data_IF_988066392845
#
_entry.id   IF_988066392845
#
_cell.length_a   1.000
_cell.length_b   1.000
_cell.length_c   1.000
_cell.angle_alpha   90.00
_cell.angle_beta   90.00
_cell.angle_gamma   90.00
#
_symmetry.space_group_name_H-M   'P 1'
#
loop_
_entity.id
_entity.type
_entity.pdbx_description
1 polymer ?
#
# COMPACT_ATOMS: atom_id res chain seq x y z
N UNK A 1 52.83 -18.44 8.90
CA UNK A 1 51.70 -18.02 8.20
C UNK A 1 50.23 -17.82 8.86
N UNK A 2 50.18 -16.60 8.69
CA UNK A 2 49.06 -16.28 9.53
C UNK A 2 47.52 -15.96 8.44
N UNK A 3 46.56 -16.89 9.26
CA UNK A 3 45.48 -16.99 8.99
C UNK A 3 44.74 -15.71 8.42
N UNK A 4 44.32 -15.60 7.19
CA UNK A 4 43.01 -14.45 7.26
C UNK A 4 41.84 -15.30 7.74
N UNK A 5 41.21 -14.64 8.52
CA UNK A 5 39.69 -15.14 8.98
C UNK A 5 39.01 -14.23 8.24
N UNK A 6 37.78 -14.74 7.13
CA UNK A 6 36.82 -14.24 6.13
C UNK A 6 35.86 -13.74 7.56
N UNK A 7 35.78 -12.08 7.96
CA UNK A 7 34.82 -11.37 9.34
C UNK A 7 33.29 -12.38 8.60
N UNK A 8 32.56 -12.72 8.93
CA UNK A 8 31.03 -12.94 8.79
C UNK A 8 30.40 -11.75 8.78
N UNK A 9 30.01 -12.18 7.39
CA UNK A 9 29.17 -11.16 7.32
C UNK A 9 28.13 -10.42 7.97
N UNK A 10 28.32 -8.89 8.68
CA UNK A 10 27.52 -8.46 9.31
C UNK A 10 25.89 -8.74 8.83
N UNK A 11 25.16 -9.41 9.71
CA UNK A 11 23.75 -9.66 8.83
C UNK A 11 23.69 -8.10 8.87
N UNK A 12 22.98 -7.83 8.21
CA UNK A 12 22.49 -6.37 7.90
C UNK A 12 21.04 -6.04 8.86
N UNK A 13 20.30 -5.89 9.79
CA UNK A 13 19.55 -5.74 10.53
C UNK A 13 18.45 -5.30 9.34
N UNK A 14 17.17 -5.44 8.87
CA UNK A 14 16.38 -5.12 7.73
C UNK A 14 15.05 -5.20 8.39
N UNK A 15 14.04 -3.82 8.41
CA UNK A 15 12.55 -4.17 8.51
C UNK A 15 11.75 -4.48 7.28
N UNK A 16 11.16 -6.12 7.89
CA UNK A 16 10.37 -6.76 6.99
C UNK A 16 9.23 -6.40 6.45
N UNK A 17 8.75 -6.32 5.68
CA UNK A 17 7.12 -6.38 5.65
C UNK A 17 6.36 -6.66 3.87
N UNK A 18 5.27 -7.16 3.92
CA UNK A 18 4.65 -7.69 3.05
C UNK A 18 3.98 -6.52 2.39
N UNK A 19 3.75 -6.64 0.66
CA UNK A 19 2.91 -5.73 0.17
C UNK A 19 1.82 -6.61 -1.03
N UNK A 20 0.52 -6.31 -0.66
CA UNK A 20 -0.48 -6.83 -1.56
C UNK A 20 -1.41 -5.24 -1.72
N UNK A 21 -1.74 -5.27 -3.19
CA UNK A 21 -3.08 -4.33 -3.52
C UNK A 21 -3.98 -4.25 -4.38
N UNK A 22 -4.96 -4.02 -4.56
CA UNK A 22 -6.25 -3.85 -5.29
C UNK A 22 -6.76 -5.52 -5.74
N UNK A 23 -6.60 -5.75 -4.54
CA UNK A 23 -7.72 -7.36 -4.41
C UNK A 23 -8.59 -7.33 -4.55
N UNK A 24 -9.94 -6.66 -4.76
CA UNK A 24 -11.04 -6.25 -5.21
C UNK A 24 -11.60 -7.25 -4.90
N UNK A 25 -12.11 -7.46 -3.48
CA UNK A 25 -13.20 -8.81 -3.38
C UNK A 25 -14.25 -8.53 -3.44
N UNK A 26 -14.50 -9.47 -4.54
CA UNK A 26 -16.30 -9.29 -4.47
C UNK A 26 -16.91 -10.88 -5.31
N UNK A 27 -18.23 -10.76 -4.69
CA UNK A 27 -18.88 -12.08 -4.99
C UNK A 27 -19.43 -11.67 -6.74
N UNK A 28 -18.78 -11.31 -7.44
CA UNK A 28 -19.43 -10.45 -8.81
C UNK A 28 -18.64 -11.92 -9.87
N UNK A 29 -19.07 -11.91 -10.77
CA UNK A 29 -18.77 -12.47 -12.03
C UNK A 29 -17.66 -11.50 -12.78
N UNK A 30 -16.62 -12.15 -13.74
CA UNK A 30 -15.25 -11.71 -14.13
C UNK A 30 -16.02 -10.13 -15.07
N UNK A 31 -15.28 -9.33 -15.29
CA UNK A 31 -15.39 -8.04 -15.61
C UNK A 31 -14.25 -7.41 -15.98
N UNK A 32 -14.06 -7.75 -17.62
CA UNK A 32 -12.91 -7.37 -18.49
C UNK A 32 -12.32 -8.39 -18.09
N UNK A 33 -11.28 -7.49 -17.42
CA UNK A 33 -9.48 -8.52 -16.79
C UNK A 33 -9.57 -8.93 -15.26
N UNK A 34 -10.44 -7.93 -14.15
CA UNK A 34 -10.80 -8.21 -13.17
C UNK A 34 -11.49 -9.76 -12.77
N UNK A 35 -10.56 -10.35 -12.26
CA UNK A 35 -10.86 -11.83 -11.28
C UNK A 35 -11.17 -11.56 -9.77
N UNK A 36 -12.68 -11.06 -9.38
CA UNK A 36 -12.92 -10.63 -8.23
C UNK A 36 -13.04 -12.10 -7.34
N UNK A 37 -13.61 -12.65 -7.70
CA UNK A 37 -13.82 -14.39 -6.66
C UNK A 37 -12.21 -14.81 -6.18
N UNK A 38 -11.71 -14.69 -7.08
CA UNK A 38 -10.34 -14.99 -7.41
C UNK A 38 -9.26 -14.43 -6.23
N UNK A 39 -9.35 -13.38 -5.72
CA UNK A 39 -8.89 -12.71 -4.69
C UNK A 39 -8.17 -13.36 -3.78
N UNK A 40 -9.47 -14.16 -3.06
CA UNK A 40 -9.00 -15.16 -2.19
C UNK A 40 -7.97 -15.91 -2.36
N UNK A 41 -7.89 -17.02 -3.34
CA UNK A 41 -6.97 -17.89 -3.67
C UNK A 41 -5.66 -17.53 -4.04
N UNK A 42 -5.57 -16.48 -4.53
CA UNK A 42 -4.81 -15.27 -5.45
C UNK A 42 -3.60 -14.46 -3.16
N UNK A 43 -4.71 -14.55 -2.34
CA UNK A 43 -4.01 -13.73 -1.15
C UNK A 43 -3.74 -15.20 -0.34
N UNK A 44 -4.16 -16.58 -0.23
CA UNK A 44 -3.64 -17.56 -0.19
C UNK A 44 -2.29 -18.09 -0.45
N UNK A 45 -2.13 -17.82 -1.49
CA UNK A 45 -0.82 -17.97 -2.19
C UNK A 45 0.05 -17.01 -1.87
N UNK A 46 0.02 -15.61 -1.72
CA UNK A 46 0.75 -14.76 -1.07
C UNK A 46 0.75 -14.84 -0.16
N UNK A 47 0.10 -15.55 1.33
CA UNK A 47 0.08 -15.72 2.51
C UNK A 47 1.31 -17.25 2.63
N UNK A 48 1.53 -17.94 1.46
CA UNK A 48 2.59 -19.26 1.43
C UNK A 48 3.83 -18.16 1.45
N UNK A 49 4.19 -17.54 0.84
CA UNK A 49 5.26 -16.84 0.12
C UNK A 49 5.83 -15.94 1.11
N UNK A 50 4.57 -15.57 2.01
CA UNK A 50 4.93 -14.55 3.10
C UNK A 50 5.67 -15.24 4.39
N UNK A 51 4.96 -16.45 4.10
CA UNK A 51 5.57 -17.65 5.25
C UNK A 51 6.34 -17.79 5.60
N UNK A 52 7.15 -17.74 4.24
CA UNK A 52 8.84 -18.12 4.02
C UNK A 52 9.45 -16.85 3.82
N UNK A 53 9.24 -15.57 3.70
CA UNK A 53 9.53 -14.05 3.53
C UNK A 53 9.76 -13.48 4.96
N UNK A 54 9.09 -14.11 5.88
CA UNK A 54 9.03 -13.73 7.58
C UNK A 54 9.06 -11.92 7.75
N UNK A 55 8.14 -11.66 7.54
CA UNK A 55 7.46 -10.23 7.70
C UNK A 55 7.02 -9.81 9.02
N UNK A 56 7.38 -8.96 9.33
CA UNK A 56 6.78 -8.43 10.97
C UNK A 56 5.24 -7.45 10.56
N UNK A 57 5.27 -7.45 9.28
CA UNK A 57 3.89 -6.77 9.58
C UNK A 57 3.07 -7.24 7.74
N UNK A 58 1.78 -6.44 7.57
CA UNK A 58 1.57 -6.77 6.05
C UNK A 58 1.02 -4.98 5.76
N UNK A 59 1.29 -4.37 4.69
CA UNK A 59 0.41 -3.28 4.42
C UNK A 59 -0.34 -3.73 3.07
N UNK A 60 -1.68 -3.65 2.64
CA UNK A 60 -2.64 -3.73 1.75
C UNK A 60 -2.66 -2.08 1.16
N UNK A 61 -2.59 -1.76 0.06
CA UNK A 61 -2.03 -0.45 -0.60
C UNK A 61 -3.80 0.06 -0.52
N UNK A 62 -4.95 -0.39 -0.28
CA UNK A 62 -5.90 0.32 -1.16
C UNK A 62 -6.68 -1.03 -2.01
N UNK A 63 -7.43 -0.60 -1.87
CA UNK A 63 -9.04 -1.52 -3.03
C UNK A 63 -9.01 -2.81 -2.67
N UNK A 64 -9.15 -3.07 -1.35
CA UNK A 64 -9.34 -4.22 -0.47
C UNK A 64 -10.59 -5.22 -1.46
N UNK A 65 -11.44 -4.40 -1.12
CA UNK A 65 -12.83 -5.18 -1.99
C UNK A 65 -13.17 -4.05 -2.85
N UNK A 66 -13.90 -4.71 -3.95
CA UNK A 66 -14.62 -4.19 -5.00
C UNK A 66 -16.08 -3.35 -4.62
N UNK A 67 -16.77 -2.10 -5.25
CA UNK A 67 -17.82 -1.63 -5.13
C UNK A 67 -19.35 -2.56 -5.00
N UNK A 68 -20.53 -2.46 -4.16
CA UNK A 68 -21.52 -3.12 -4.13
C UNK A 68 -22.95 -2.31 -4.48
N UNK A 69 -23.69 -2.74 -4.97
CA UNK A 69 -25.21 -2.13 -5.17
C UNK A 69 -25.17 -1.28 -3.68
N UNK A 70 -25.10 -1.69 -2.71
CA UNK A 70 -25.71 -1.42 -1.64
C UNK A 70 -24.69 -1.75 -0.55
N UNK A 71 -24.79 -1.51 0.77
CA UNK A 71 -24.02 -1.27 1.78
C UNK A 71 -23.54 -2.89 2.13
N UNK A 72 -25.18 -3.12 2.65
CA UNK A 72 -24.45 -4.86 3.34
C UNK A 72 -24.00 -5.87 2.65
N UNK A 73 -24.16 -5.58 0.93
CA UNK A 73 -23.00 -6.92 0.20
C UNK A 73 -21.62 -5.99 0.07
N UNK A 74 -21.24 -4.80 0.25
CA UNK A 74 -20.02 -4.47 0.60
C UNK A 74 -19.08 -4.66 1.44
N UNK A 75 -20.05 -4.76 2.49
CA UNK A 75 -19.61 -4.90 4.13
C UNK A 75 -19.82 -6.62 4.43
N UNK A 76 -20.29 -7.37 3.19
CA UNK A 76 -20.13 -8.67 3.09
C UNK A 76 -18.73 -9.22 2.60
N UNK A 77 -18.55 -8.30 1.38
CA UNK A 77 -17.29 -8.47 0.43
C UNK A 77 -16.08 -8.04 1.38
N UNK A 78 -16.18 -7.30 2.65
CA UNK A 78 -15.02 -6.75 3.38
C UNK A 78 -14.81 -8.08 4.24
N UNK A 79 -16.12 -8.06 4.89
CA UNK A 79 -15.75 -9.44 6.31
C UNK A 79 -15.47 -10.67 5.79
N UNK A 80 -15.17 -11.14 4.53
CA UNK A 80 -15.21 -12.51 3.86
C UNK A 80 -13.99 -12.19 3.57
N UNK A 81 -13.19 -10.86 3.19
CA UNK A 81 -11.51 -10.80 2.68
C UNK A 81 -11.00 -10.80 4.00
N UNK A 82 -11.48 -9.99 4.91
CA UNK A 82 -10.50 -9.79 6.32
C UNK A 82 -10.28 -11.04 6.90
N UNK A 83 -11.31 -11.83 7.09
CA UNK A 83 -11.26 -13.42 7.86
C UNK A 83 -10.08 -14.11 7.07
N UNK A 84 -9.69 -14.05 5.66
CA UNK A 84 -8.74 -14.71 4.80
C UNK A 84 -7.44 -14.01 5.62
N UNK A 85 -7.05 -12.54 5.32
CA UNK A 85 -6.06 -12.03 5.91
C UNK A 85 -6.15 -12.29 7.14
N UNK A 86 -7.15 -12.37 8.46
CA UNK A 86 -6.48 -12.74 9.81
C UNK A 86 -6.13 -14.28 9.95
N UNK A 87 -6.08 -15.34 9.13
CA UNK A 87 -5.22 -16.28 8.89
C UNK A 87 -3.95 -16.49 8.39
N UNK A 88 -3.54 -15.04 8.17
CA UNK A 88 -1.70 -14.52 8.07
C UNK A 88 -1.39 -14.51 9.05
N UNK A 89 -2.37 -14.35 10.45
CA UNK A 89 -1.41 -14.15 11.62
C UNK A 89 -0.34 -13.05 11.73
N UNK A 90 -0.09 -11.47 10.96
CA UNK A 90 0.39 -10.50 11.41
C UNK A 90 -0.05 -9.42 11.14
N UNK A 91 0.70 -8.07 11.63
CA UNK A 91 0.01 -6.98 12.08
C UNK A 91 -0.09 -6.64 10.61
N UNK A 92 -0.76 -5.74 10.59
CA UNK A 92 -1.77 -5.32 9.05
C UNK A 92 -2.10 -3.98 9.28
N UNK A 93 -1.91 -2.96 8.23
CA UNK A 93 -2.12 -1.71 7.85
C UNK A 93 -2.50 -1.71 6.49
N UNK A 94 -3.87 -0.60 6.50
CA UNK A 94 -4.69 -0.69 5.56
C UNK A 94 -4.58 0.84 4.81
N UNK A 95 -3.96 1.29 3.80
CA UNK A 95 -4.36 2.38 3.23
C UNK A 95 -5.79 2.79 2.46
N UNK A 96 -6.36 3.13 2.20
CA UNK A 96 -7.70 3.53 2.06
C UNK A 96 -7.56 3.46 0.11
N UNK A 97 -8.42 2.97 -0.49
CA UNK A 97 -8.91 3.34 -1.85
C UNK A 97 -10.25 3.57 -2.14
N UNK A 98 -10.28 4.28 -3.79
CA UNK A 98 -11.44 4.31 -3.59
C UNK A 98 -12.61 3.18 -4.08
N UNK A 99 -12.51 2.17 -3.90
CA UNK A 99 -13.45 0.51 -3.90
C UNK A 99 -13.88 0.25 -2.39
N UNK A 100 -12.96 0.96 -1.36
CA UNK A 100 -13.05 0.82 -0.26
C UNK A 100 -13.80 1.35 0.32
N UNK A 101 -14.26 2.69 -0.10
CA UNK A 101 -16.13 3.19 0.03
C UNK A 101 -16.83 4.21 -0.73
N UNK A 102 -16.92 2.92 -1.65
CA UNK A 102 -17.77 3.37 -2.76
C UNK A 102 -18.87 3.72 -2.28
N UNK A 103 -19.92 2.49 -1.69
CA UNK A 103 -21.00 2.30 -1.11
C UNK A 103 -20.77 2.54 0.68
N UNK A 104 -19.31 2.23 0.79
CA UNK A 104 -19.17 2.21 2.60
C UNK A 104 -18.78 3.75 3.02
N UNK A 105 -18.95 4.21 4.09
CA UNK A 105 -17.87 5.19 4.53
C UNK A 105 -16.76 4.74 5.34
N UNK A 106 -16.22 5.85 5.40
CA UNK A 106 -14.23 5.48 5.40
C UNK A 106 -14.61 4.91 6.93
N UNK A 107 -15.23 5.11 8.20
CA UNK A 107 -15.91 4.94 9.44
C UNK A 107 -16.53 3.19 9.74
N UNK A 108 -17.09 3.16 8.60
CA UNK A 108 -17.74 1.17 8.44
C UNK A 108 -16.57 0.44 7.70
N UNK A 109 -15.73 1.28 7.06
CA UNK A 109 -14.30 0.48 6.23
C UNK A 109 -13.63 0.21 7.29
N UNK A 110 -12.97 1.35 7.81
CA UNK A 110 -11.88 1.36 9.58
C UNK A 110 -12.39 0.19 9.96
N UNK A 111 -13.72 0.56 10.44
CA UNK A 111 -14.14 -0.37 11.19
C UNK A 111 -14.32 -1.76 10.72
N UNK A 112 -14.82 -2.60 10.17
CA UNK A 112 -14.31 -3.71 9.38
C UNK A 112 -13.27 -4.23 9.47
N UNK A 113 -11.80 -3.76 9.01
CA UNK A 113 -10.69 -3.76 9.41
C UNK A 113 -9.95 -3.66 10.29
N UNK A 114 -10.90 -3.03 11.81
CA UNK A 114 -9.91 -3.01 12.77
C UNK A 114 -8.88 -2.23 12.80
N UNK A 115 -8.85 -0.80 12.13
CA UNK A 115 -8.07 -0.03 12.44
C UNK A 115 -8.53 1.22 12.84
N UNK A 116 -8.19 1.82 13.47
CA UNK A 116 -8.56 3.22 14.07
C UNK A 116 -8.93 4.63 13.03
N UNK A 117 -7.91 4.90 12.21
CA UNK A 117 -7.11 5.65 11.83
C UNK A 117 -7.25 5.46 9.95
N UNK A 118 -7.63 6.61 9.12
CA UNK A 118 -7.13 6.51 7.76
C UNK A 118 -5.81 6.86 7.44
N UNK A 119 -5.62 7.86 8.13
CA UNK A 119 -4.21 8.37 7.98
C UNK A 119 -3.12 8.01 9.08
N UNK A 120 -1.93 8.04 9.72
CA UNK A 120 -1.69 7.47 10.32
C UNK A 120 0.06 7.71 9.93
N UNK A 121 1.09 7.56 11.52
CA UNK A 121 2.26 7.28 11.42
C UNK A 121 2.62 6.43 12.05
N UNK A 122 3.92 5.52 12.14
CA UNK A 122 4.57 4.71 13.21
C UNK A 122 5.78 3.73 12.62
N UNK A 123 6.24 4.28 14.09
CA UNK A 123 7.82 3.41 13.77
C UNK A 123 8.14 2.17 14.09
N UNK A 124 9.22 1.62 13.57
CA UNK A 124 9.58 0.00 13.55
C UNK A 124 11.08 0.15 12.89
N UNK A 125 11.93 -0.81 13.88
CA UNK A 125 13.17 -0.77 13.34
C UNK A 125 13.90 0.28 13.02
N UNK A 126 14.05 1.62 13.66
CA UNK A 126 14.59 2.49 13.38
C UNK A 126 14.51 3.21 11.91
N UNK A 127 13.38 2.57 11.56
CA UNK A 127 12.50 3.33 10.40
C UNK A 127 10.78 4.03 10.45
N UNK A 128 11.08 5.20 10.21
CA UNK A 128 9.33 5.53 9.91
C UNK A 128 8.91 5.10 9.15
N UNK A 129 7.20 4.85 9.15
CA UNK A 129 6.37 4.37 8.31
C UNK A 129 5.24 5.28 8.42
N UNK A 130 4.42 5.77 7.24
CA UNK A 130 3.64 6.43 6.90
C UNK A 130 2.48 6.11 6.41
N UNK A 131 1.36 6.23 6.54
CA UNK A 131 -0.09 5.49 5.49
C UNK A 131 -0.89 6.76 5.88
N UNK A 132 -1.22 7.28 4.42
CA UNK A 132 -1.97 7.82 3.74
C UNK A 132 -3.09 7.92 3.02
N UNK A 133 -4.08 8.76 3.32
CA UNK A 133 -5.56 8.37 2.49
C UNK A 133 -6.12 9.84 1.32
N UNK A 134 -5.67 9.27 0.56
CA UNK A 134 -5.88 10.24 -1.07
C UNK A 134 -7.83 9.87 -1.71
N UNK A 135 -8.29 9.77 -0.53
CA UNK A 135 -9.88 9.21 -0.65
C UNK A 135 -10.89 10.53 -0.43
N UNK A 136 -10.46 12.01 -0.62
CA UNK A 136 -11.23 12.75 -0.50
C UNK A 136 -11.25 13.55 -1.69
N UNK A 137 -12.29 14.52 -2.20
CA UNK A 137 -12.70 15.57 -2.92
C UNK A 137 -11.84 16.52 -3.29
N UNK A 138 -11.58 17.67 -4.00
CA UNK A 138 -10.89 18.43 -4.39
C UNK A 138 -11.89 19.22 -3.09
N UNK A 139 -12.98 19.50 -3.12
CA UNK A 139 -13.72 20.47 -2.02
C UNK A 139 -13.62 19.93 -0.82
N UNK A 140 -12.49 19.00 -0.27
CA UNK A 140 -12.54 18.39 1.01
C UNK A 140 -13.20 17.21 1.59
N UNK A 141 -14.65 17.13 1.13
CA UNK A 141 -14.97 16.15 1.04
C UNK A 141 -14.78 14.63 1.32
N UNK A 142 -14.34 13.69 2.43
CA UNK A 142 -14.27 12.61 2.43
C UNK A 142 -15.42 11.49 0.94
N UNK A 143 -14.32 10.93 0.57
CA UNK A 143 -14.80 9.29 -0.45
C UNK A 143 -16.21 8.69 0.53
N UNK A 144 -17.21 8.75 0.16
CA UNK A 144 -18.05 7.66 0.54
C UNK A 144 -19.50 7.62 0.00
N UNK A 145 -19.95 6.58 0.09
CA UNK A 145 -21.83 6.94 -0.15
C UNK A 145 -21.74 7.31 -1.74
N UNK A 146 -21.13 7.27 -2.59
CA UNK A 146 -20.92 7.22 -4.04
C UNK A 146 -20.80 8.91 -4.19
N UNK A 147 -20.63 9.22 -3.23
CA UNK A 147 -20.11 10.46 -3.68
C UNK A 147 -19.20 11.44 -4.12
N UNK A 148 -18.77 10.76 -5.00
CA UNK A 148 -17.13 11.27 -5.72
C UNK A 148 -17.25 10.22 -6.79
N UNK A 149 -15.79 11.52 -7.74
CA UNK A 149 -15.55 10.86 -9.08
C UNK A 149 -14.09 9.96 -8.38
N UNK A 150 -13.74 8.95 -8.66
CA UNK A 150 -12.36 8.34 -8.81
C UNK A 150 -11.54 8.78 -9.48
N UNK A 151 -11.96 10.29 -10.44
CA UNK A 151 -10.62 10.82 -11.13
C UNK A 151 -10.18 12.13 -9.95
N UNK A 152 -10.71 12.45 -9.02
CA UNK A 152 -10.90 13.65 -8.16
C UNK A 152 -10.23 13.44 -6.79
N UNK A 153 -9.17 12.59 -6.88
CA UNK A 153 -8.57 11.89 -5.69
C UNK A 153 -7.64 13.46 -4.95
N UNK A 154 -7.39 13.49 -3.61
CA UNK A 154 -7.06 14.81 -3.02
C UNK A 154 -6.46 14.11 -2.04
N UNK A 155 -5.50 14.13 -1.25
CA UNK A 155 -5.23 14.22 0.63
C UNK A 155 -6.02 15.14 0.95
N UNK A 156 -6.94 15.39 2.42
CA UNK A 156 -7.36 16.61 2.87
C UNK A 156 -6.29 17.67 3.91
N UNK A 157 -7.13 18.78 3.45
CA UNK A 157 -5.84 20.23 4.26
C UNK A 157 -5.70 19.56 5.57
N UNK A 158 -6.47 18.99 6.70
CA UNK A 158 -5.69 18.31 7.99
C UNK A 158 -4.61 17.67 7.52
N UNK A 159 -5.03 16.72 6.89
CA UNK A 159 -4.10 15.48 6.34
C UNK A 159 -2.44 16.08 5.75
N UNK A 160 -2.85 16.89 5.09
CA UNK A 160 -1.34 17.36 4.33
C UNK A 160 -0.32 18.63 5.41
N UNK A 161 -1.26 19.33 6.57
CA UNK A 161 -0.35 19.69 7.41
C UNK A 161 0.25 18.77 8.43
N UNK A 162 -0.45 17.75 9.07
CA UNK A 162 -0.34 16.49 9.79
C UNK A 162 0.86 16.13 9.16
N UNK A 163 1.11 15.63 8.06
CA UNK A 163 1.87 14.87 7.43
C UNK A 163 3.30 15.93 7.13
N UNK A 164 2.79 17.16 7.50
CA UNK A 164 4.22 18.43 7.29
C UNK A 164 4.52 18.45 8.38
N UNK A 165 4.48 18.40 9.36
CA UNK A 165 4.85 18.55 11.00
C UNK A 165 4.92 17.13 11.66
N UNK A 166 4.65 15.86 11.17
CA UNK A 166 5.14 14.66 11.04
C UNK A 166 6.45 14.22 10.55
N UNK A 167 6.72 14.67 9.23
CA UNK A 167 8.44 14.50 8.88
C UNK A 167 9.05 15.97 9.29
N UNK A 168 8.86 17.03 9.54
CA UNK A 168 9.28 17.86 10.24
C UNK A 168 10.21 17.05 11.76
N UNK A 169 9.07 16.82 12.23
CA UNK A 169 9.50 16.21 13.71
C UNK A 169 10.21 14.57 13.61
N UNK A 170 10.47 14.14 12.42
CA UNK A 170 11.17 12.77 11.96
C UNK A 170 12.43 13.25 12.25
N UNK A 171 13.04 12.21 12.16
CA UNK A 171 14.86 12.23 11.63
C UNK A 171 15.02 11.05 10.89
N UNK A 172 14.64 10.09 11.36
CA UNK A 172 14.18 8.67 10.75
C UNK A 172 14.08 8.41 9.43
N UNK A 173 15.00 7.29 8.12
CA UNK A 173 14.55 6.98 7.38
C UNK A 173 13.16 6.34 6.83
N UNK A 174 12.47 7.37 6.25
CA UNK A 174 10.56 6.84 5.92
C UNK A 174 10.38 6.29 4.58
N UNK A 175 9.15 5.75 5.01
CA UNK A 175 8.40 4.64 3.70
C UNK A 175 6.95 5.19 3.99
N UNK A 176 6.85 5.75 3.14
CA UNK A 176 5.43 5.82 2.70
C UNK A 176 4.07 4.92 1.76
N UNK A 177 2.88 4.50 2.72
CA UNK A 177 2.09 4.03 1.84
C UNK A 177 1.10 5.18 1.78
N UNK A 178 0.20 4.63 0.48
CA UNK A 178 -0.79 5.32 -0.02
C UNK A 178 -1.18 4.46 -1.39
N UNK A 179 -2.59 4.68 -1.59
CA UNK A 179 -3.91 4.15 -2.59
C UNK A 179 -3.14 4.88 -4.27
N UNK A 180 -3.55 5.97 -4.48
CA UNK A 180 -3.76 6.68 -5.11
C UNK A 180 -2.39 7.35 -5.07
N UNK A 181 -1.83 7.69 -6.70
CA UNK A 181 -0.35 7.63 -7.09
C UNK A 181 -0.28 9.24 -6.71
N UNK A 182 1.04 8.95 -6.34
CA UNK A 182 2.05 10.66 -5.75
C UNK A 182 2.58 11.17 -6.91
N UNK A 183 3.09 9.98 -8.07
CA UNK A 183 3.86 10.18 -8.98
C UNK A 183 2.79 11.19 -10.61
N UNK A 184 3.95 11.05 -11.18
CA UNK A 184 3.30 11.69 -12.48
C UNK A 184 2.36 10.61 -13.43
N UNK A 185 1.10 10.41 -12.99
CA UNK A 185 0.31 9.58 -13.67
C UNK A 185 -0.80 9.66 -14.30
N UNK A 186 -1.01 10.81 -13.96
CA UNK A 186 -2.45 11.96 -14.82
C UNK A 186 -3.68 11.33 -14.55
N UNK A 187 -4.55 10.93 -14.71
CA UNK A 187 -5.72 10.56 -13.56
C UNK A 187 -5.88 10.05 -12.39
N UNK A 188 -5.30 8.81 -12.74
CA UNK A 188 -4.33 8.30 -11.89
C UNK A 188 -4.07 9.01 -10.55
N UNK A 189 -3.54 10.26 -10.51
CA UNK A 189 -3.11 11.07 -9.49
C UNK A 189 -3.21 11.63 -8.90
N UNK A 190 -2.99 11.59 -7.37
CA UNK A 190 -3.54 12.66 -6.76
C UNK A 190 -4.11 14.28 -6.75
N UNK A 191 -5.07 15.25 -7.17
CA UNK A 191 -4.88 16.40 -7.78
C UNK A 191 -3.53 17.26 -6.78
N UNK A 192 -3.53 17.33 -5.79
CA UNK A 192 -2.86 17.71 -4.67
C UNK A 192 -1.27 17.25 -4.76
N UNK A 193 -0.77 15.80 -5.31
CA UNK A 193 0.45 15.10 -5.36
C UNK A 193 1.45 16.22 -5.11
N UNK A 194 1.46 17.03 -6.07
CA UNK A 194 2.72 17.81 -6.24
C UNK A 194 2.96 18.59 -5.19
N UNK A 195 1.92 18.98 -4.49
CA UNK A 195 2.11 19.88 -3.10
C UNK A 195 2.55 18.70 -2.21
N UNK A 196 2.29 17.47 -1.97
CA UNK A 196 2.57 16.05 -0.74
C UNK A 196 3.96 16.01 -1.79
N UNK A 197 4.32 15.78 -2.89
CA UNK A 197 5.80 15.49 -3.07
C UNK A 197 6.75 16.15 -2.89
N UNK A 198 6.43 17.81 -2.97
CA UNK A 198 6.91 19.07 -2.55
C UNK A 198 7.41 18.70 -0.77
N UNK A 199 6.28 18.32 -0.01
CA UNK A 199 6.61 17.94 1.61
C UNK A 199 7.57 16.92 1.39
N UNK A 200 7.43 15.90 0.61
CA UNK A 200 8.19 14.73 1.23
C UNK A 200 9.80 14.83 0.49
N UNK A 201 9.94 15.86 -0.35
CA UNK A 201 11.04 15.79 -0.61
C UNK A 201 11.90 16.95 0.12
N UNK A 202 11.10 17.79 0.30
CA UNK A 202 12.16 18.50 1.59
C UNK A 202 12.07 18.34 3.39
N UNK A 203 11.06 16.92 3.38
CA UNK A 203 11.84 16.37 4.42
C UNK A 203 13.49 15.60 4.08
N UNK A 204 13.43 15.24 3.07
CA UNK A 204 15.09 14.87 2.88
C UNK A 204 15.28 13.48 3.53
N UNK A 205 14.32 12.51 3.93
CA UNK A 205 14.61 11.58 5.01
C UNK A 205 13.53 10.41 3.72
N UNK A 206 12.31 10.89 2.88
CA UNK A 206 11.94 9.47 2.60
C UNK A 206 12.42 8.96 1.53
N UNK A 207 12.61 7.63 2.03
CA UNK A 207 13.07 6.74 0.54
C UNK A 207 11.74 5.90 -0.74
N UNK A 208 10.88 6.08 0.33
CA UNK A 208 9.94 5.57 -0.91
C UNK A 208 8.87 5.35 -0.62
N UNK A 209 7.90 6.01 -1.48
CA UNK A 209 6.60 5.80 -1.85
C UNK A 209 6.21 4.35 -2.35
N UNK A 210 5.31 3.51 -1.54
CA UNK A 210 4.34 2.48 -2.52
C UNK A 210 2.88 2.99 -2.58
N UNK A 211 2.52 2.55 -3.82
CA UNK A 211 1.04 2.44 -4.12
C UNK A 211 0.59 1.93 -5.12
N UNK A 212 -0.80 1.96 -5.56
CA UNK A 212 -1.89 0.85 -6.24
C UNK A 212 -2.53 1.74 -7.20
N UNK A 213 -3.58 1.80 -7.31
CA UNK A 213 -4.85 2.62 -7.87
C UNK A 213 -4.31 2.27 -9.42
N UNK A 214 -3.38 2.41 -10.50
CA UNK A 214 -3.42 1.96 -11.87
C UNK A 214 -3.44 0.76 -12.07
N UNK A 215 -2.79 -0.16 -11.52
CA UNK A 215 -2.77 -1.64 -11.76
C UNK A 215 -1.24 -1.98 -12.46
N UNK A 216 -0.36 -1.10 -12.53
CA UNK A 216 0.55 -0.87 -13.80
C UNK A 216 1.95 -1.86 -13.56
N UNK A 217 2.64 -2.06 -12.45
CA UNK A 217 3.67 -2.25 -12.07
C UNK A 217 4.87 -1.24 -12.12
N UNK A 218 4.57 -0.30 -12.14
CA UNK A 218 5.69 0.78 -12.63
C UNK A 218 6.72 1.53 -11.28
N UNK A 219 7.47 2.26 -11.65
CA UNK A 219 8.62 2.76 -10.68
C UNK A 219 9.00 4.28 -11.41
N UNK A 220 9.11 5.55 -10.29
CA UNK A 220 9.53 6.17 -11.03
C UNK A 220 10.51 6.65 -10.00
N UNK A 221 11.39 7.39 -10.18
CA UNK A 221 13.04 8.25 -9.27
C UNK A 221 12.13 10.07 -9.26
N UNK A 222 11.56 10.12 -8.33
CA UNK A 222 11.27 11.72 -8.11
C UNK A 222 11.88 12.66 -7.55
N UNK A 223 12.69 13.62 -7.35
CA UNK A 223 13.57 14.52 -6.19
C UNK A 223 14.65 13.49 -5.20
N UNK A 224 14.62 12.29 -5.36
CA UNK A 224 15.33 11.32 -4.80
C UNK A 224 14.17 10.58 -4.41
N UNK A 225 13.45 10.15 -4.48
CA UNK A 225 12.23 9.22 -4.13
C UNK A 225 11.56 8.41 -4.95
N UNK A 226 11.96 6.93 -4.35
CA UNK A 226 11.23 6.13 -5.25
C UNK A 226 9.81 6.06 -4.84
N UNK A 227 9.13 6.35 -6.32
CA UNK A 227 7.53 5.43 -6.31
C UNK A 227 7.24 4.85 -6.73
N UNK A 228 6.63 3.47 -6.30
CA UNK A 228 6.46 2.09 -7.35
C UNK A 228 5.04 1.70 -6.87
N UNK A 229 4.49 1.60 -7.78
CA UNK A 229 3.38 1.40 -7.84
C UNK A 229 3.50 -0.09 -8.18
N UNK A 230 2.51 -0.63 -7.33
CA UNK A 230 2.41 -2.17 -7.60
C UNK A 230 1.75 -3.08 -8.11
N UNK A 231 1.47 -3.70 -8.85
CA UNK A 231 0.94 -4.83 -9.68
C UNK A 231 -0.63 -5.37 -8.63
N UNK A 232 -1.52 -4.91 -9.72
CA UNK A 232 -3.42 -5.34 -9.10
C UNK A 232 -2.88 -6.61 -8.68
N UNK A 233 -3.85 -6.87 -7.77
CA UNK A 233 -3.81 -8.40 -7.44
C UNK A 233 -5.24 -9.16 -8.09
N UNK A 234 -6.27 -8.15 -8.60
CA UNK A 234 -7.61 -8.86 -9.31
C UNK A 234 -7.19 -9.17 -10.91
N UNK A 235 -6.17 -8.66 -11.25
CA UNK A 235 -6.08 -8.38 -12.51
C UNK A 235 -5.83 -9.91 -12.76
N UNK A 236 -6.18 -10.44 -14.12
CA UNK A 236 -5.84 -12.09 -14.79
C UNK A 236 -6.40 -13.11 -14.04
N UNK A 237 -6.80 -14.33 -14.79
CA UNK A 237 -7.18 -15.26 -13.57
C UNK A 237 -5.85 -15.73 -12.99
N UNK A 238 -6.00 -16.94 -11.74
CA UNK A 238 -4.88 -17.09 -10.71
C UNK A 238 -3.96 -17.93 -11.45
N UNK A 239 -4.21 -18.80 -11.98
CA UNK A 239 -3.63 -19.94 -13.02
C UNK A 239 -2.13 -19.46 -13.80
N UNK A 240 -2.65 -17.86 -14.37
CA UNK A 240 -2.32 -16.87 -15.12
C UNK A 240 -1.38 -15.57 -14.52
N UNK A 241 -1.83 -15.29 -13.64
CA UNK A 241 -1.90 -14.15 -12.65
C UNK A 241 -1.93 -13.79 -11.36
N UNK A 242 -0.97 -13.19 -10.60
CA UNK A 242 -0.84 -12.73 -9.19
C UNK A 242 -0.08 -11.95 -9.41
N UNK A 243 -0.18 -10.77 -7.85
CA UNK A 243 1.27 -9.76 -7.39
C UNK A 243 1.37 -9.12 -6.39
N UNK A 244 2.51 -9.76 -5.56
CA UNK A 244 2.75 -9.39 -4.34
C UNK A 244 4.28 -9.41 -4.44
N UNK A 245 4.29 -8.50 -3.11
CA UNK A 245 5.74 -8.26 -2.50
C UNK A 245 5.64 -8.58 -0.77
N UNK A 246 7.74 -9.20 -0.92
CA UNK A 246 8.54 -8.75 0.61
C UNK A 246 9.21 -7.61 0.07
N UNK A 247 9.27 -6.66 1.11
CA UNK A 247 9.89 -6.06 1.03
C UNK A 247 10.72 -5.51 2.08
N UNK A 248 12.20 -5.70 1.98
CA UNK A 248 13.60 -5.36 3.49
C UNK A 248 13.75 -4.21 3.04
N UNK A 249 13.82 -2.95 4.21
CA UNK A 249 14.32 -1.63 4.62
C UNK A 249 15.54 -1.84 5.22
N UNK A 250 16.55 -1.30 4.92
CA UNK A 250 18.12 -1.96 5.64
C UNK A 250 18.24 -0.42 6.23
N UNK A 251 19.26 -0.71 7.44
CA UNK A 251 19.52 1.00 8.00
C UNK A 251 20.23 1.75 7.58
N UNK A 252 20.97 1.26 6.71
CA UNK A 252 22.14 2.51 5.37
C UNK A 252 20.94 2.96 4.49
N UNK A 253 19.93 2.54 4.65
CA UNK A 253 18.48 3.37 3.63
C UNK A 253 18.24 2.33 2.52
N UNK A 254 19.18 1.23 2.47
CA UNK A 254 18.64 0.54 0.88
C UNK A 254 17.68 0.00 1.30
N UNK A 255 16.49 -0.15 0.15
CA UNK A 255 15.34 -1.16 0.02
C UNK A 255 15.39 -1.81 -1.07
N UNK A 256 15.02 -3.61 -0.60
CA UNK A 256 15.32 -4.69 -1.08
C UNK A 256 13.71 -4.77 -1.69
N UNK A 257 13.19 -4.39 -2.46
CA UNK A 257 11.68 -5.29 -3.28
C UNK A 257 11.99 -6.88 -3.54
N UNK A 258 11.22 -7.86 -2.77
CA UNK A 258 11.51 -8.72 -3.42
C UNK A 258 9.80 -9.22 -4.42
N UNK A 259 9.70 -9.39 -5.68
CA UNK A 259 8.63 -9.20 -6.08
C UNK A 259 7.86 -10.82 -6.48
N UNK A 260 6.82 -11.05 -6.30
CA UNK A 260 6.16 -12.20 -7.07
C UNK A 260 5.49 -12.42 -7.92
N UNK A 261 5.27 -13.42 -8.91
CA UNK A 261 4.45 -13.40 -9.90
C UNK A 261 4.54 -12.29 -10.84
N UNK A 262 3.37 -11.80 -11.23
CA UNK A 262 3.35 -10.74 -11.94
C UNK A 262 4.25 -9.43 -11.56
N UNK A 263 4.83 -9.32 -10.08
CA UNK A 263 5.16 -8.31 -9.46
C UNK A 263 6.79 -7.99 -9.56
N UNK A 264 7.11 -6.98 -10.57
CA UNK A 264 8.81 -6.76 -10.27
C UNK A 264 9.67 -6.80 -9.03
N UNK A 265 10.74 -7.17 -9.17
CA UNK A 265 11.81 -6.87 -7.85
C UNK A 265 12.90 -6.07 -8.07
N UNK A 266 12.70 -4.94 -7.03
CA UNK A 266 14.06 -3.82 -7.03
C UNK A 266 15.01 -4.16 -5.95
N UNK A 267 16.10 -3.26 -6.14
CA UNK A 267 16.89 -3.18 -5.35
C UNK A 267 17.54 -1.61 -5.24
N UNK A 268 17.06 -1.19 -4.80
CA UNK A 268 17.29 0.75 -4.19
C UNK A 268 18.41 1.01 -3.42
N UNK A 269 19.66 1.70 -3.78
CA UNK A 269 20.63 1.46 -2.48
C UNK A 269 20.60 2.99 -2.29
N UNK A 270 21.07 3.57 -1.05
CA UNK A 270 21.08 4.69 -0.59
C UNK A 270 22.04 6.05 -1.24
#
# INVERSE_FOLDING_TARGET
>A
SLAAATDPAVKESAVKFALVTDLHHADKDTAGSRHYRESIRKLVEAGLEFKKFEPEFLVCLGDLIDAAADVETELGYLTRIVKEFDKLNLPRHFALGNHCVDTLTKAEFLKGVGQEKSYYSFDKGGIHFVVLDACFRSDGMPYQRKNFDWTDPNLSAQEVEWLKDDLANNKSPTVVFVHQRLDDAGVYSAKNAPVVRGILEKAGNVLAVFQGHSHENSHQLIGGIHYCTMVAMVEGSFEQSNGFSGVSVFEDGTIRLTGFRKQKSYTWEN
#
